data_IF_048118189971
#
_entry.id   IF_048118189971
#
_cell.length_a   1.000
_cell.length_b   1.000
_cell.length_c   1.000
_cell.angle_alpha   90.00
_cell.angle_beta   90.00
_cell.angle_gamma   90.00
#
_symmetry.space_group_name_H-M   'P 1'
#
loop_
_entity.id
_entity.type
_entity.pdbx_description
1 polymer ?
#
# COMPACT_ATOMS: atom_id res chain seq x y z
N UNK A 1 -26.72 9.27 -10.89
CA UNK A 1 -25.91 10.65 -10.70
C UNK A 1 -24.38 9.75 -10.24
N UNK A 2 -24.39 9.25 -9.01
CA UNK A 2 -23.37 8.73 -8.16
C UNK A 2 -22.01 7.84 -8.97
N UNK A 3 -22.42 7.23 -9.87
CA UNK A 3 -21.76 6.68 -11.33
C UNK A 3 -20.70 7.31 -11.71
N UNK A 4 -21.31 8.76 -12.29
CA UNK A 4 -21.10 9.34 -13.02
C UNK A 4 -19.51 10.56 -12.46
N UNK A 5 -20.16 10.64 -11.35
CA UNK A 5 -18.94 11.60 -10.19
C UNK A 5 -18.22 10.86 -10.14
N UNK A 6 -17.80 9.04 -9.89
CA UNK A 6 -16.92 8.52 -9.77
C UNK A 6 -16.16 8.13 -10.80
N UNK A 7 -16.39 8.04 -12.14
CA UNK A 7 -16.23 7.83 -13.36
C UNK A 7 -14.78 9.60 -13.68
N UNK A 8 -15.65 10.68 -13.40
CA UNK A 8 -15.25 11.94 -13.95
C UNK A 8 -14.22 12.00 -12.60
N UNK A 9 -14.23 11.89 -11.21
CA UNK A 9 -12.94 11.45 -9.94
C UNK A 9 -12.07 10.44 -11.09
N UNK A 10 -12.51 9.60 -11.32
CA UNK A 10 -11.38 8.45 -11.60
C UNK A 10 -10.72 8.65 -12.97
N UNK A 11 -11.09 9.63 -13.86
CA UNK A 11 -10.77 9.92 -15.32
C UNK A 11 -9.95 11.67 -15.26
N UNK A 12 -10.02 11.87 -13.81
CA UNK A 12 -9.50 13.49 -13.53
C UNK A 12 -8.02 12.93 -13.05
N UNK A 13 -7.89 11.70 -12.08
CA UNK A 13 -7.07 11.57 -11.08
C UNK A 13 -5.62 10.66 -12.55
N UNK A 14 -6.49 10.07 -13.39
CA UNK A 14 -6.08 9.15 -14.42
C UNK A 14 -5.20 10.37 -15.25
N UNK A 15 -5.86 11.37 -15.41
CA UNK A 15 -5.39 12.30 -16.75
C UNK A 15 -4.08 13.48 -15.75
N UNK A 16 -4.15 13.82 -14.48
CA UNK A 16 -2.64 14.44 -13.71
C UNK A 16 -2.23 13.17 -13.52
N UNK A 17 -2.23 11.56 -13.07
CA UNK A 17 -1.05 10.89 -13.07
C UNK A 17 -0.51 11.23 -14.57
N UNK A 18 -1.12 10.78 -15.49
CA UNK A 18 -0.78 11.21 -17.13
C UNK A 18 0.17 12.21 -17.60
N UNK A 19 -0.18 13.43 -17.40
CA UNK A 19 1.08 14.54 -17.08
C UNK A 19 1.91 14.51 -16.63
N UNK A 20 1.78 14.11 -15.06
CA UNK A 20 2.74 13.74 -14.20
C UNK A 20 3.51 13.03 -14.66
N UNK A 21 3.55 11.83 -15.20
CA UNK A 21 4.40 10.74 -16.18
C UNK A 21 5.39 11.41 -17.09
N UNK A 22 4.62 12.07 -18.30
CA UNK A 22 5.43 13.05 -19.94
C UNK A 22 6.32 14.14 -18.92
N UNK A 23 6.09 14.57 -17.46
CA UNK A 23 7.21 15.41 -17.20
C UNK A 23 8.25 14.74 -16.14
N UNK A 24 8.07 13.51 -15.83
CA UNK A 24 8.76 12.83 -14.92
C UNK A 24 9.76 12.41 -15.28
N UNK A 25 11.16 12.99 -15.88
CA UNK A 25 12.42 12.05 -16.13
C UNK A 25 12.74 10.97 -14.83
N UNK A 26 11.92 10.22 -13.85
CA UNK A 26 12.33 10.02 -13.57
C UNK A 26 10.92 8.84 -12.81
N UNK A 27 10.43 8.68 -13.37
CA UNK A 27 8.74 7.32 -12.66
C UNK A 27 10.40 6.27 -12.36
N UNK A 28 9.91 5.58 -11.33
CA UNK A 28 10.28 3.92 -10.95
C UNK A 28 9.15 3.17 -10.87
N UNK A 29 9.01 2.08 -11.31
CA UNK A 29 7.75 0.88 -10.86
C UNK A 29 8.84 0.01 -10.21
N UNK A 30 7.59 -0.45 -9.15
CA UNK A 30 8.32 -1.47 -8.19
C UNK A 30 6.99 -2.35 -8.01
N UNK A 31 7.82 -3.65 -7.70
CA UNK A 31 7.14 -5.36 -6.88
C UNK A 31 7.29 -5.54 -5.70
N UNK A 32 6.32 -6.10 -4.85
CA UNK A 32 7.01 -6.73 -3.49
C UNK A 32 6.00 -7.31 -3.29
N UNK A 33 6.60 -8.50 -2.07
CA UNK A 33 5.13 -9.29 -1.37
C UNK A 33 6.12 -9.65 0.03
N UNK A 34 5.05 -10.12 1.16
CA UNK A 34 5.79 -9.96 2.43
C UNK A 34 4.65 -10.40 3.16
N UNK A 35 4.53 -10.41 4.49
CA UNK A 35 3.64 -10.68 5.55
C UNK A 35 2.58 -9.63 5.96
N UNK A 36 1.66 -9.88 6.22
CA UNK A 36 0.47 -8.77 7.10
C UNK A 36 0.27 -9.44 8.43
N UNK A 37 0.92 -8.75 8.94
CA UNK A 37 0.58 -9.24 10.78
C UNK A 37 -0.52 -7.97 11.61
N UNK A 38 -2.20 -8.79 11.68
CA UNK A 38 -3.13 -8.32 11.90
C UNK A 38 -2.53 -7.73 13.51
N UNK A 39 -3.34 -6.17 14.30
CA UNK A 39 -3.14 -5.79 15.06
C UNK A 39 -4.29 -5.33 15.85
N UNK A 40 -4.39 -5.22 16.99
CA UNK A 40 -5.65 -4.59 17.85
C UNK A 40 -6.32 -5.68 17.47
N UNK A 41 -8.16 -5.57 17.85
CA UNK A 41 -8.89 -6.74 18.15
C UNK A 41 -8.82 -7.11 16.95
N UNK A 42 -8.77 -6.84 15.49
CA UNK A 42 -7.89 -7.59 14.53
C UNK A 42 -7.39 -8.68 14.40
N UNK A 43 -6.27 -8.25 14.84
CA UNK A 43 -5.28 -9.62 15.46
C UNK A 43 -5.84 -10.57 16.38
N UNK A 44 -6.89 -10.39 17.06
CA UNK A 44 -7.95 -11.59 17.47
C UNK A 44 -8.89 -12.63 16.65
N UNK A 45 -9.27 -11.86 15.75
CA UNK A 45 -9.67 -12.60 14.80
C UNK A 45 -9.34 -13.00 13.55
N UNK A 46 -8.15 -13.05 13.36
CA UNK A 46 -7.42 -13.03 12.10
C UNK A 46 -6.05 -13.31 12.34
N UNK A 47 -4.99 -14.77 11.47
CA UNK A 47 -3.69 -14.78 11.50
C UNK A 47 -3.36 -13.99 10.69
N UNK A 48 -1.84 -14.03 11.06
CA UNK A 48 -0.87 -13.39 9.99
C UNK A 48 -1.22 -13.70 8.37
N UNK A 49 -0.97 -13.09 7.28
CA UNK A 49 -1.05 -13.45 5.97
C UNK A 49 -0.21 -12.97 4.85
N UNK A 50 -0.30 -12.85 4.11
CA UNK A 50 1.00 -12.73 3.12
C UNK A 50 0.11 -11.03 1.62
N UNK A 51 1.04 -10.50 1.09
CA UNK A 51 0.85 -9.49 0.71
C UNK A 51 0.98 -9.56 -0.70
N UNK A 52 0.88 -8.73 -2.12
CA UNK A 52 1.39 -8.36 -3.00
C UNK A 52 1.25 -6.92 -3.33
N UNK A 53 2.61 -6.40 -3.46
CA UNK A 53 1.89 -4.94 -3.38
C UNK A 53 2.56 -4.14 -4.98
N UNK A 54 2.24 -3.70 -6.01
CA UNK A 54 2.53 -2.81 -6.61
C UNK A 54 2.87 -1.02 -6.69
N UNK A 55 3.58 -0.85 -6.63
CA UNK A 55 3.98 0.72 -6.83
C UNK A 55 4.30 1.52 -7.94
N UNK A 56 4.57 2.70 -8.08
CA UNK A 56 5.07 3.96 -8.79
C UNK A 56 5.56 5.21 -8.22
N UNK A 57 6.76 4.88 -8.15
CA UNK A 57 7.29 6.26 -7.50
C UNK A 57 7.80 6.91 -8.44
N UNK A 58 7.32 8.70 -8.45
CA UNK A 58 7.48 9.77 -9.26
C UNK A 58 8.38 10.43 -8.37
N UNK A 59 9.69 10.21 -8.78
CA UNK A 59 10.33 11.86 -8.13
C UNK A 59 10.56 12.91 -8.50
N UNK A 60 10.42 14.07 -7.37
CA UNK A 60 10.39 15.84 -7.62
C UNK A 60 12.01 16.16 -7.63
N UNK A 61 12.66 16.40 -9.37
CA UNK A 61 13.88 17.03 -8.97
C UNK A 61 14.19 17.77 -8.24
N UNK A 62 15.56 17.74 -7.64
CA UNK A 62 16.54 18.48 -6.57
C UNK A 62 15.36 18.65 -5.39
N UNK A 63 14.71 17.83 -5.33
CA UNK A 63 13.51 17.54 -3.63
C UNK A 63 13.89 16.34 -2.67
N UNK A 64 13.93 16.14 -1.47
CA UNK A 64 13.86 14.78 -1.37
C UNK A 64 12.75 14.51 -0.91
N UNK A 65 11.19 14.86 -1.06
CA UNK A 65 10.17 14.49 -1.00
C UNK A 65 9.79 13.76 -2.78
N UNK A 66 9.24 12.90 -2.70
CA UNK A 66 8.04 12.10 -3.74
C UNK A 66 6.98 11.85 -3.64
N UNK A 67 6.38 11.54 -5.07
CA UNK A 67 5.12 11.01 -4.86
C UNK A 67 4.94 9.45 -5.26
N UNK A 68 3.97 9.01 -4.75
CA UNK A 68 4.20 7.14 -4.85
C UNK A 68 2.36 7.17 -4.65
N UNK A 69 2.15 6.33 -6.02
CA UNK A 69 1.25 5.73 -6.10
C UNK A 69 1.21 4.30 -6.54
N UNK A 70 0.55 3.22 -4.69
CA UNK A 70 0.64 1.72 -4.99
C UNK A 70 -0.85 1.24 -4.73
N UNK A 71 -0.71 0.03 -5.27
CA UNK A 71 -2.00 -1.11 -4.95
C UNK A 71 -1.28 -2.43 -4.52
N UNK A 72 -2.34 -2.70 -3.16
CA UNK A 72 -2.05 -4.09 -2.55
C UNK A 72 -2.90 -4.86 -2.39
N UNK A 73 -2.33 -6.45 -3.06
CA UNK A 73 -3.60 -7.27 -2.58
C UNK A 73 -3.10 -8.30 -1.51
N UNK A 74 -3.91 -8.48 -0.43
CA UNK A 74 -3.57 -9.17 0.58
C UNK A 74 -4.62 -10.24 1.09
N UNK A 75 -4.29 -11.64 1.65
CA UNK A 75 -5.29 -12.11 2.17
C UNK A 75 -4.66 -12.74 3.89
N UNK A 76 -5.48 -12.79 4.58
CA UNK A 76 -5.45 -13.32 5.79
C UNK A 76 -6.24 -14.45 6.46
N UNK A 77 -6.03 -15.16 7.37
CA UNK A 77 -7.13 -16.33 7.22
C UNK A 77 -7.38 -16.22 8.51
N UNK A 78 -8.71 -16.50 8.91
CA UNK A 78 -9.72 -16.53 10.04
C UNK A 78 -8.67 -17.31 11.31
N UNK A 79 -8.96 -16.92 12.87
CA UNK A 79 -8.45 -18.18 13.48
C UNK A 79 -9.83 -19.38 14.03
N UNK A 80 -9.42 -19.97 14.27
CA UNK A 80 -10.32 -21.17 14.13
C UNK A 80 -11.12 -21.26 15.04
N UNK A 81 -11.08 -20.59 16.35
CA UNK A 81 -12.16 -19.92 17.25
C UNK A 81 -13.44 -19.27 16.95
N UNK A 82 -12.68 -18.42 15.70
CA UNK A 82 -14.11 -17.45 15.24
C UNK A 82 -14.42 -18.08 13.89
N UNK A 83 -14.05 -18.26 13.13
CA UNK A 83 -14.72 -19.39 11.44
C UNK A 83 -13.43 -20.15 11.47
N UNK A 84 -13.29 -21.11 11.11
CA UNK A 84 -12.34 -22.45 10.54
C UNK A 84 -12.13 -22.58 8.99
N UNK A 85 -13.34 -21.95 8.94
CA UNK A 85 -13.35 -21.87 6.82
C UNK A 85 -13.37 -20.41 6.61
N UNK A 86 -13.29 -19.51 7.26
CA UNK A 86 -13.03 -18.14 6.55
C UNK A 86 -12.22 -17.44 6.43
N UNK A 87 -11.49 -16.05 5.86
CA UNK A 87 -10.94 -15.47 5.40
C UNK A 87 -11.03 -14.18 4.78
N UNK A 88 -10.17 -13.06 4.99
CA UNK A 88 -10.61 -11.74 4.41
C UNK A 88 -9.23 -11.62 3.42
N UNK A 89 -9.84 -11.02 2.42
CA UNK A 89 -9.32 -10.05 1.52
C UNK A 89 -9.25 -8.74 1.10
N UNK A 90 -8.05 -7.85 0.73
CA UNK A 90 -7.78 -7.05 0.84
C UNK A 90 -7.13 -6.25 -0.27
N UNK A 91 -8.09 -5.53 -0.98
CA UNK A 91 -7.71 -5.14 -2.45
C UNK A 91 -7.44 -3.32 -2.11
N UNK A 92 -6.39 -3.00 -2.07
CA UNK A 92 -6.50 -1.52 -2.16
C UNK A 92 -5.42 -0.68 -3.08
N UNK A 93 -5.62 0.56 -3.38
CA UNK A 93 -5.14 1.48 -3.65
C UNK A 93 -4.76 2.99 -2.98
N UNK A 94 -3.17 3.38 -2.06
CA UNK A 94 -3.18 4.82 -1.99
C UNK A 94 -2.03 5.65 -2.54
N UNK A 95 -2.75 6.65 -2.76
CA UNK A 95 -1.40 8.00 -2.99
C UNK A 95 -0.70 8.64 -1.74
N UNK A 96 0.90 8.56 -1.86
CA UNK A 96 1.23 8.62 -0.54
C UNK A 96 2.57 9.86 -0.93
N UNK A 97 3.02 10.27 0.22
CA UNK A 97 4.27 11.27 0.06
C UNK A 97 5.19 10.43 0.39
N UNK A 98 6.34 10.82 -0.28
CA UNK A 98 7.94 9.99 0.25
C UNK A 98 8.63 10.56 0.30
N UNK A 99 9.51 10.67 1.51
CA UNK A 99 10.57 11.30 2.34
C UNK A 99 11.83 10.74 2.37
N UNK A 100 12.48 10.78 0.70
CA UNK A 100 13.72 10.27 1.17
C UNK A 100 14.79 11.08 2.14
N UNK A 101 15.52 10.00 3.43
CA UNK A 101 16.11 10.59 4.29
C UNK A 101 17.76 10.58 4.02
N UNK A 102 18.50 11.76 3.35
CA UNK A 102 19.82 11.84 2.46
C UNK A 102 20.68 11.15 3.83
N UNK A 103 21.27 10.45 3.24
CA UNK A 103 22.45 9.80 4.52
C UNK A 103 23.85 9.78 3.28
N UNK A 104 25.14 9.58 3.58
CA UNK A 104 26.40 9.90 2.93
C UNK A 104 26.92 8.48 2.74
N UNK A 105 25.81 7.82 2.87
CA UNK A 105 25.89 6.32 2.32
C UNK A 105 25.54 5.94 0.96
N UNK A 106 25.81 6.13 -0.23
CA UNK A 106 25.41 5.92 -1.56
C UNK A 106 24.79 4.39 -2.10
N UNK A 107 24.78 3.50 -1.17
CA UNK A 107 23.97 2.45 -1.79
C UNK A 107 22.74 2.00 -0.69
N UNK A 108 22.78 2.74 0.17
CA UNK A 108 21.28 2.35 1.05
C UNK A 108 20.58 3.82 1.13
N UNK A 109 19.75 3.90 0.81
CA UNK A 109 18.70 4.75 0.93
C UNK A 109 17.67 5.01 2.03
N UNK A 110 17.53 5.12 3.28
CA UNK A 110 16.55 5.18 4.20
C UNK A 110 14.66 6.31 2.92
N UNK A 111 13.78 5.92 3.40
CA UNK A 111 12.96 6.86 3.03
C UNK A 111 11.34 6.82 4.15
N UNK A 112 10.27 7.59 4.24
CA UNK A 112 9.62 7.56 5.29
C UNK A 112 8.84 7.61 3.98
N UNK A 113 7.32 6.86 4.14
CA UNK A 113 6.07 6.91 3.60
C UNK A 113 4.95 7.35 4.39
N UNK A 114 4.07 8.32 3.91
CA UNK A 114 3.00 8.62 4.43
C UNK A 114 1.77 8.66 3.14
N UNK A 115 0.48 8.81 3.43
CA UNK A 115 -0.64 8.64 2.63
C UNK A 115 -1.75 8.13 2.88
N UNK A 116 -2.27 8.06 2.03
CA UNK A 116 -4.16 7.59 2.04
C UNK A 116 -4.99 7.14 0.76
N UNK A 117 -5.69 6.69 0.86
CA UNK A 117 -6.32 6.01 -0.25
C UNK A 117 -7.94 4.88 0.05
N UNK A 118 -7.77 4.37 -0.46
CA UNK A 118 -9.08 2.88 -0.26
C UNK A 118 -8.83 1.63 -0.27
N UNK A 119 -9.73 0.76 0.68
CA UNK A 119 -9.40 -0.79 0.77
C UNK A 119 -10.81 -1.05 -0.35
N UNK A 120 -10.92 -2.37 -0.61
CA UNK A 120 -12.19 -3.56 -0.69
C UNK A 120 -11.09 -4.44 0.47
N UNK A 121 -12.65 -4.77 1.29
CA UNK A 121 -12.78 -5.16 2.20
C UNK A 121 -13.54 -6.38 1.98
N UNK A 122 -13.12 -7.51 1.80
CA UNK A 122 -14.01 -8.82 1.41
C UNK A 122 -13.40 -9.99 2.45
N UNK A 123 -14.68 -9.93 3.44
CA UNK A 123 -14.79 -11.31 4.80
C UNK A 123 -15.56 -12.54 4.17
N UNK A 124 -15.52 -13.40 4.06
CA UNK A 124 -15.46 -14.55 3.86
C UNK A 124 -16.02 -15.54 5.05
N UNK A 125 -17.35 -15.79 4.93
CA UNK A 125 -17.83 -16.43 6.54
C UNK A 125 -18.77 -17.77 6.08
N UNK A 126 -18.70 -18.76 6.96
CA UNK A 126 -19.55 -19.95 6.94
C UNK A 126 -21.03 -19.16 6.70
N UNK A 127 -21.49 -18.10 7.08
CA UNK A 127 -22.92 -17.53 6.61
C UNK A 127 -23.03 -16.62 6.04
N UNK A 128 -22.00 -16.40 4.75
CA UNK A 128 -22.17 -15.52 3.70
C UNK A 128 -21.04 -14.73 3.26
N UNK A 129 -20.60 -13.88 2.56
CA UNK A 129 -19.34 -12.73 2.14
C UNK A 129 -20.06 -11.49 2.23
N UNK A 130 -19.47 -10.67 3.11
CA UNK A 130 -19.48 -9.35 3.09
C UNK A 130 -18.22 -8.33 2.60
N UNK A 131 -18.65 -7.41 1.66
CA UNK A 131 -17.57 -6.52 1.55
C UNK A 131 -17.64 -5.20 1.58
N UNK A 132 -16.98 -4.08 1.49
CA UNK A 132 -16.68 -2.53 1.91
C UNK A 132 -15.83 -2.28 1.57
N UNK A 133 -15.70 -1.35 1.11
CA UNK A 133 -14.71 -0.03 0.23
C UNK A 133 -14.97 0.78 1.59
N UNK A 134 -13.62 1.05 2.19
CA UNK A 134 -12.92 1.95 3.15
C UNK A 134 -12.18 2.78 3.33
N UNK A 135 -12.18 4.13 3.71
CA UNK A 135 -11.03 5.00 3.70
C UNK A 135 -10.26 4.22 4.55
N UNK A 136 -8.67 4.40 4.27
CA UNK A 136 -7.48 3.76 4.30
C UNK A 136 -6.20 5.40 4.46
N UNK A 137 -5.73 5.06 5.66
CA UNK A 137 -4.63 5.47 6.04
C UNK A 137 -2.91 4.92 6.56
N UNK A 138 -1.87 5.01 5.35
CA UNK A 138 -0.59 4.45 6.42
C UNK A 138 0.23 5.37 6.27
N UNK A 139 1.15 5.22 7.52
CA UNK A 139 2.38 5.51 7.49
C UNK A 139 3.32 4.54 7.76
N UNK A 140 4.83 4.82 7.39
CA UNK A 140 5.59 4.20 7.25
C UNK A 140 7.17 4.14 7.21
N UNK A 141 8.05 3.29 7.01
CA UNK A 141 9.37 3.69 6.76
C UNK A 141 10.19 2.59 6.02
N UNK A 142 11.19 2.40 5.51
CA UNK A 142 11.66 1.69 4.37
C UNK A 142 13.43 2.01 4.36
N UNK A 143 14.25 0.71 3.50
CA UNK A 143 15.46 0.90 3.07
C UNK A 143 15.24 0.89 1.46
N UNK A 144 16.10 1.40 0.70
CA UNK A 144 16.23 0.75 -0.41
C UNK A 144 17.43 0.73 -0.90
N UNK A 145 17.62 -0.05 -1.33
CA UNK A 145 19.31 -0.69 -1.46
C UNK A 145 19.32 -1.29 -2.96
N UNK A 146 20.82 -0.64 -3.75
CA UNK A 146 21.59 -0.64 -4.97
C UNK A 146 21.32 0.51 -5.40
N UNK A 147 22.37 0.13 -6.94
CA UNK A 147 22.66 0.81 -8.15
C UNK A 147 22.43 0.95 -9.79
N UNK A 148 22.20 1.60 -9.86
CA UNK A 148 21.35 2.01 -11.16
C UNK A 148 20.51 1.56 -11.31
N UNK A 149 19.50 1.26 -12.56
CA UNK A 149 18.29 0.97 -12.66
C UNK A 149 17.44 -0.02 -11.69
N UNK A 150 18.39 -0.84 -11.00
CA UNK A 150 17.30 -2.08 -9.81
C UNK A 150 18.07 -1.85 -8.78
N UNK A 151 17.06 -1.73 -7.89
CA UNK A 151 16.92 -1.62 -6.45
C UNK A 151 15.87 -2.28 -5.89
N UNK A 152 16.88 -3.04 -4.56
CA UNK A 152 15.83 -3.78 -3.63
C UNK A 152 15.87 -3.16 -2.26
N UNK A 153 14.41 -3.20 -1.98
CA UNK A 153 13.74 -2.61 -0.82
C UNK A 153 12.89 -3.72 -0.21
N UNK A 154 13.22 -2.79 1.59
CA UNK A 154 12.43 -3.30 2.60
C UNK A 154 11.44 -2.45 3.01
N UNK A 155 10.74 -2.36 3.15
CA UNK A 155 9.62 -1.40 3.90
C UNK A 155 8.47 -2.06 4.99
N UNK A 156 8.22 -1.75 5.80
CA UNK A 156 7.11 -1.92 7.30
C UNK A 156 6.12 -0.58 7.12
N UNK A 157 5.36 -0.72 7.32
CA UNK A 157 3.71 0.28 7.35
C UNK A 157 3.06 -0.32 8.33
N UNK A 158 2.38 1.19 9.22
CA UNK A 158 1.33 0.78 9.76
C UNK A 158 0.46 1.29 9.18
N UNK A 159 -0.80 0.11 8.67
CA UNK A 159 -1.74 0.94 7.65
C UNK A 159 -3.44 0.71 8.80
N UNK A 160 -4.18 1.38 8.46
CA UNK A 160 -5.00 1.50 9.29
C UNK A 160 -6.41 1.76 8.88
N UNK A 161 -7.40 0.90 8.69
CA UNK A 161 -8.90 1.25 7.91
C UNK A 161 -10.04 1.24 8.71
N UNK A 162 -10.63 2.71 8.34
CA UNK A 162 -11.83 3.12 9.10
C UNK A 162 -12.60 2.39 8.82
N UNK A 163 -13.38 1.74 9.66
CA UNK A 163 -14.30 0.93 10.12
C UNK A 163 -15.54 1.63 11.15
N UNK A 164 -17.00 1.66 11.13
CA UNK A 164 -17.94 2.59 11.71
C UNK A 164 -17.79 1.37 13.08
N UNK A 165 -17.37 0.45 13.62
CA UNK A 165 -17.23 -0.27 14.93
C UNK A 165 -15.87 -0.20 15.48
N UNK A 166 -14.64 0.35 14.85
CA UNK A 166 -13.84 0.64 14.89
C UNK A 166 -12.81 0.70 14.05
N UNK A 167 -11.06 1.08 13.98
CA UNK A 167 -10.69 1.12 12.96
C UNK A 167 -9.40 -0.73 13.09
N UNK A 168 -9.41 -1.14 11.87
CA UNK A 168 -8.89 -2.39 11.57
C UNK A 168 -7.60 -2.01 11.59
N UNK A 169 -6.51 -2.38 12.00
CA UNK A 169 -5.14 -2.03 12.21
C UNK A 169 -4.14 -3.23 11.95
N UNK A 170 -3.21 -3.08 10.59
CA UNK A 170 -2.32 -4.03 10.70
C UNK A 170 -0.79 -3.30 10.27
N UNK A 171 0.08 -4.54 10.08
CA UNK A 171 1.34 -4.08 10.04
C UNK A 171 1.81 -4.89 9.02
N UNK A 172 1.57 -4.29 7.46
CA UNK A 172 2.62 -5.40 6.43
C UNK A 172 4.37 -4.47 6.05
N UNK A 173 4.55 -6.30 6.00
CA UNK A 173 6.37 -6.06 5.98
C UNK A 173 6.86 -6.78 4.70
N UNK A 174 6.93 -5.30 3.73
CA UNK A 174 7.27 -5.73 2.30
C UNK A 174 8.58 -5.84 2.22
N UNK A 175 9.01 -6.76 1.15
CA UNK A 175 10.05 -6.77 0.38
C UNK A 175 9.67 -7.11 -1.26
N UNK A 176 11.15 -6.33 -1.85
CA UNK A 176 10.96 -6.33 -3.09
C UNK A 176 11.93 -5.83 -4.35
N UNK A 177 11.73 -5.46 -5.35
CA UNK A 177 12.42 -4.49 -6.37
C UNK A 177 11.57 -3.74 -6.82
N UNK A 178 12.38 -2.31 -7.46
CA UNK A 178 12.27 -1.19 -7.84
C UNK A 178 13.11 -1.25 -8.71
N UNK A 179 12.41 -0.82 -10.24
CA UNK A 179 12.89 -0.62 -11.78
C UNK A 179 12.70 0.83 -12.11
N UNK A 180 13.90 1.13 -12.91
CA UNK A 180 13.86 2.71 -13.53
C UNK A 180 14.87 3.44 -12.99
N UNK A 181 15.13 4.67 -13.84
CA UNK A 181 15.76 5.57 -13.61
C UNK A 181 15.86 6.59 -12.58
#
# INVERSE_FOLDING_TARGET
MRRLFSALVAVGLASLAATAVAQAQSARFGIGGGLVAPTSDYGTLDKAGWHLLGKMDIKIPMSPVGLRVDGLYGQTSHVATFSPTGNTKLIGALANVVLNVPLPAPMVKPYLVAGGGMYHVSIATASGDTSETKFTYAAGAGLSMGAGPLHFFVEGRYVSVREGAGPMNFLPLTVGLTFGK
#
